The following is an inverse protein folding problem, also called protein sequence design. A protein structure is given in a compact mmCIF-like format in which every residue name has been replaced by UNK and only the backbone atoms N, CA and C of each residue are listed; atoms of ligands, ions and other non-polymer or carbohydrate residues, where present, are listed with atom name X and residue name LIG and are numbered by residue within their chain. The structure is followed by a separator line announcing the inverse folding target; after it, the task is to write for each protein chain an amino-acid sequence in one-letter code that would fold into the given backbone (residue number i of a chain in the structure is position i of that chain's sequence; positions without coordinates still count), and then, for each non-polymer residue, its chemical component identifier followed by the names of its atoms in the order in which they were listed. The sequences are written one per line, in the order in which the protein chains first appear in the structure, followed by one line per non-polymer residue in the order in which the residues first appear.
data_IF_442084342011
#
_entry.id   IF_442084342011
#
_cell.length_a   1.000
_cell.length_b   1.000
_cell.length_c   1.000
_cell.angle_alpha   90.00
_cell.angle_beta   90.00
_cell.angle_gamma   90.00
#
_symmetry.space_group_name_H-M   'P 1'
#
loop_
_entity.id
_entity.type
_entity.pdbx_description
1 polymer ?
#
# COMPACT_ATOMS: atom_id res chain seq x y z
N UNK A 1 27.02 -47.84 62.36
CA UNK A 1 26.01 -48.02 61.75
C UNK A 1 25.54 -46.66 61.36
N UNK A 2 25.12 -46.47 59.80
CA UNK A 2 24.68 -45.59 59.14
C UNK A 2 23.65 -44.64 59.46
N UNK A 3 23.77 -43.03 59.70
CA UNK A 3 22.32 -42.53 59.86
C UNK A 3 22.60 -41.76 58.02
N UNK A 4 21.14 -41.39 57.61
CA UNK A 4 21.43 -40.91 56.45
C UNK A 4 20.03 -39.75 56.54
N UNK A 5 20.48 -38.56 56.88
CA UNK A 5 19.77 -37.41 55.70
C UNK A 5 18.50 -37.22 55.95
N UNK A 6 18.37 -36.10 57.00
CA UNK A 6 17.71 -34.67 56.37
C UNK A 6 17.59 -34.28 55.52
N UNK A 7 16.81 -34.39 54.21
CA UNK A 7 16.24 -33.81 53.34
C UNK A 7 16.41 -32.26 53.01
N UNK A 8 17.05 -32.06 52.14
CA UNK A 8 17.27 -30.14 52.10
C UNK A 8 16.49 -29.88 51.38
N UNK A 9 15.23 -28.57 52.34
CA UNK A 9 13.84 -27.47 51.63
C UNK A 9 14.73 -26.93 50.57
N UNK A 10 14.50 -27.12 49.17
CA UNK A 10 14.55 -26.38 48.28
C UNK A 10 13.96 -25.14 48.75
N UNK A 11 14.64 -24.01 49.07
CA UNK A 11 14.21 -22.27 49.16
C UNK A 11 13.42 -22.11 47.38
N UNK A 12 12.40 -21.80 47.29
CA UNK A 12 11.58 -21.38 46.21
C UNK A 12 12.23 -19.87 46.47
N UNK A 13 13.21 -19.02 45.98
CA UNK A 13 12.81 -17.50 45.84
C UNK A 13 11.78 -17.26 45.26
N UNK A 14 10.82 -16.10 46.39
CA UNK A 14 9.59 -15.60 45.80
C UNK A 14 10.23 -14.48 45.26
N UNK A 15 9.27 -14.06 44.32
CA UNK A 15 9.56 -13.13 42.70
C UNK A 15 8.58 -12.11 43.39
N UNK A 16 9.49 -10.93 44.10
CA UNK A 16 8.75 -9.99 44.66
C UNK A 16 8.11 -9.04 43.30
N UNK A 17 7.00 -9.08 42.93
CA UNK A 17 6.69 -8.31 41.85
C UNK A 17 6.42 -6.63 42.42
N UNK A 18 7.13 -5.93 41.71
CA UNK A 18 6.73 -4.58 41.91
C UNK A 18 5.83 -4.14 41.24
N UNK A 19 4.56 -4.32 41.06
CA UNK A 19 3.77 -4.05 40.40
C UNK A 19 3.52 -2.52 39.86
N UNK A 20 3.82 -1.16 40.64
CA UNK A 20 3.60 0.16 39.95
C UNK A 20 5.08 0.24 38.87
N UNK A 21 6.23 -0.82 39.45
CA UNK A 21 7.23 -0.73 38.29
C UNK A 21 7.04 -1.40 37.13
N UNK A 22 6.14 -2.62 37.24
CA UNK A 22 5.96 -3.00 35.57
C UNK A 22 4.88 -2.38 34.93
N UNK A 23 4.07 -1.56 35.84
CA UNK A 23 2.99 -1.15 34.93
C UNK A 23 3.57 0.39 34.17
N UNK A 24 4.73 0.88 34.83
CA UNK A 24 5.02 2.00 34.18
C UNK A 24 6.08 1.87 33.33
N UNK A 25 6.71 0.67 33.25
CA UNK A 25 7.35 0.39 32.34
C UNK A 25 6.91 -0.66 30.70
N UNK A 26 5.87 -0.82 31.22
CA UNK A 26 4.61 -1.34 30.29
C UNK A 26 4.23 -0.11 29.38
N UNK A 27 3.67 0.90 30.52
CA UNK A 27 3.25 2.50 29.80
C UNK A 27 4.25 2.87 28.84
N UNK A 28 5.34 2.82 28.92
CA UNK A 28 6.59 3.50 28.39
C UNK A 28 6.51 2.63 26.82
N UNK A 29 6.76 1.46 27.07
CA UNK A 29 6.54 0.29 25.80
C UNK A 29 5.69 0.56 24.77
N UNK A 30 4.43 0.65 25.25
CA UNK A 30 3.09 1.13 24.14
C UNK A 30 3.29 2.45 23.99
N UNK A 31 3.63 3.44 25.09
CA UNK A 31 3.65 5.07 24.13
C UNK A 31 4.84 5.21 23.29
N UNK A 32 6.17 4.50 23.22
CA UNK A 32 7.47 4.22 22.55
C UNK A 32 6.73 3.81 21.31
N UNK A 33 6.57 2.18 21.30
CA UNK A 33 5.55 1.66 20.19
C UNK A 33 4.62 2.73 19.13
N UNK A 34 3.73 3.41 20.06
CA UNK A 34 2.56 4.21 19.19
C UNK A 34 3.15 5.77 18.66
N UNK A 35 4.63 6.16 19.16
CA UNK A 35 5.46 6.67 18.90
C UNK A 35 6.02 6.42 17.41
N UNK A 36 6.74 5.32 17.16
CA UNK A 36 7.33 4.34 16.59
C UNK A 36 6.31 4.34 15.03
N UNK A 37 4.98 3.78 15.49
CA UNK A 37 3.88 3.34 14.57
C UNK A 37 3.75 5.25 13.50
N UNK A 38 3.97 6.31 14.66
CA UNK A 38 3.40 7.56 14.01
C UNK A 38 4.42 7.92 12.98
N UNK A 39 5.69 7.92 13.90
CA UNK A 39 6.58 8.13 12.60
C UNK A 39 6.85 7.67 11.68
N UNK A 40 6.60 6.01 11.26
CA UNK A 40 6.47 5.51 10.57
C UNK A 40 5.14 5.76 9.71
N UNK A 41 4.11 6.06 9.96
CA UNK A 41 3.51 6.58 8.86
C UNK A 41 3.46 7.88 8.25
N UNK A 42 4.60 8.77 8.87
CA UNK A 42 4.65 9.80 8.75
C UNK A 42 5.65 9.85 7.31
N UNK A 43 6.70 9.01 7.02
CA UNK A 43 7.23 9.23 5.95
C UNK A 43 6.73 8.43 4.85
N UNK A 44 6.63 9.01 3.36
CA UNK A 44 5.64 8.98 2.38
C UNK A 44 5.88 6.92 1.82
N UNK A 45 7.50 7.03 2.29
CA UNK A 45 7.98 5.56 1.62
C UNK A 45 7.74 4.16 2.40
N UNK A 46 7.51 4.46 3.99
CA UNK A 46 6.80 3.38 4.95
C UNK A 46 5.66 3.10 4.80
N UNK A 47 4.45 4.22 4.51
CA UNK A 47 3.19 4.08 4.15
C UNK A 47 2.97 3.33 2.90
N UNK A 48 3.67 3.07 1.64
CA UNK A 48 3.58 2.56 0.56
C UNK A 48 3.73 1.07 1.26
N UNK A 49 4.75 0.62 1.90
CA UNK A 49 4.91 -0.52 2.70
C UNK A 49 4.11 -1.38 3.68
N UNK A 50 3.54 -0.34 4.31
CA UNK A 50 2.52 -0.87 4.84
C UNK A 50 0.85 -1.04 4.34
N UNK A 51 0.55 -0.24 3.22
CA UNK A 51 -0.70 -0.64 2.84
C UNK A 51 -0.50 -1.59 1.54
N UNK A 52 1.31 -2.49 1.50
CA UNK A 52 1.20 -3.57 0.57
C UNK A 52 0.92 -4.50 1.42
N UNK A 53 0.27 -4.81 2.06
CA UNK A 53 -0.18 -5.89 2.95
C UNK A 53 -1.36 -6.54 1.63
N UNK A 54 -2.21 -5.18 1.13
CA UNK A 54 -2.92 -5.70 -0.03
C UNK A 54 -1.94 -6.88 -1.25
N UNK A 55 -0.72 -6.25 -1.45
CA UNK A 55 -0.19 -6.59 -2.33
C UNK A 55 0.33 -8.43 -2.12
N UNK A 56 0.11 -8.91 -1.30
CA UNK A 56 0.69 -10.53 -0.61
C UNK A 56 -0.65 -10.95 -0.61
N UNK A 57 -1.91 -10.44 -1.24
CA UNK A 57 -3.24 -11.46 -1.63
C UNK A 57 -2.90 -11.58 -3.31
N UNK A 58 -2.19 -10.61 -3.79
CA UNK A 58 -2.28 -11.07 -5.40
C UNK A 58 -1.45 -12.28 -5.56
N UNK A 59 -0.48 -12.79 -4.82
CA UNK A 59 0.38 -13.84 -4.96
C UNK A 59 -0.04 -15.39 -4.52
N UNK A 60 -1.26 -15.54 -3.98
CA UNK A 60 -1.74 -16.68 -3.71
C UNK A 60 -3.08 -16.80 -4.48
N UNK A 61 -3.49 -15.78 -5.26
CA UNK A 61 -4.62 -15.66 -6.16
C UNK A 61 -4.60 -16.50 -7.06
N UNK A 62 -3.30 -16.91 -7.97
CA UNK A 62 -2.97 -17.33 -9.10
C UNK A 62 -3.56 -18.54 -9.24
N UNK A 63 -4.10 -19.35 -7.98
CA UNK A 63 -4.57 -21.11 -8.28
C UNK A 63 -5.80 -21.15 -8.24
N UNK A 64 -7.00 -20.02 -7.97
CA UNK A 64 -8.37 -20.66 -8.42
C UNK A 64 -9.13 -19.59 -9.21
N UNK A 65 -9.76 -19.74 -10.25
CA UNK A 65 -10.90 -18.84 -11.24
C UNK A 65 -12.23 -18.22 -10.50
N UNK A 66 -11.73 -16.76 -10.18
CA UNK A 66 -12.94 -15.98 -10.03
C UNK A 66 -12.60 -14.25 -9.83
N UNK A 67 -11.98 -13.90 -11.03
CA UNK A 67 -12.16 -12.44 -11.21
C UNK A 67 -11.82 -11.84 -12.49
N UNK A 68 -13.47 -11.89 -13.40
CA UNK A 68 -13.63 -11.57 -14.45
C UNK A 68 -13.94 -9.99 -14.18
N UNK A 69 -13.75 -9.05 -13.07
CA UNK A 69 -14.06 -8.06 -12.95
C UNK A 69 -13.46 -6.63 -12.72
N UNK A 70 -12.11 -7.42 -12.51
CA UNK A 70 -10.87 -6.59 -12.44
C UNK A 70 -9.63 -6.65 -13.49
N UNK A 71 -9.27 -6.09 -13.99
CA UNK A 71 -7.75 -5.74 -15.25
C UNK A 71 -6.42 -5.29 -14.24
N UNK A 72 -5.62 -5.30 -15.20
CA UNK A 72 -4.08 -4.40 -14.47
C UNK A 72 -4.15 -3.45 -16.10
N UNK A 73 -3.50 -2.35 -15.33
CA UNK A 73 -2.77 -1.24 -16.53
C UNK A 73 -1.37 -0.86 -15.80
N UNK A 74 -0.73 -1.18 -16.78
CA UNK A 74 0.80 -0.50 -16.56
C UNK A 74 0.40 1.00 -17.07
N UNK A 75 1.09 2.02 -16.44
CA UNK A 75 1.06 3.32 -17.15
C UNK A 75 2.71 3.64 -16.84
N UNK A 76 2.78 4.48 -17.62
CA UNK A 76 4.10 5.53 -17.67
C UNK A 76 4.31 6.74 -17.92
N UNK A 77 5.07 7.27 -16.70
CA UNK A 77 5.09 9.30 -16.65
C UNK A 77 6.14 9.39 -17.56
N UNK A 78 6.12 10.06 -18.41
CA UNK A 78 7.23 11.10 -19.25
C UNK A 78 6.58 12.52 -19.00
N UNK A 79 7.86 13.10 -19.15
CA UNK A 79 7.54 14.62 -19.30
C UNK A 79 7.76 15.71 -18.00
N UNK A 80 7.35 14.95 -16.30
CA UNK A 80 7.86 15.36 -15.09
C UNK A 80 8.54 14.45 -14.63
N UNK A 81 8.99 14.60 -13.55
CA UNK A 81 9.39 13.55 -12.38
C UNK A 81 8.14 13.04 -11.79
N UNK A 82 8.41 12.04 -10.98
CA UNK A 82 7.65 11.84 -10.44
C UNK A 82 7.27 12.31 -8.99
N UNK A 83 5.30 12.38 -8.76
CA UNK A 83 5.55 13.06 -7.43
C UNK A 83 3.79 12.43 -7.01
N UNK A 84 4.23 12.98 -5.56
CA UNK A 84 2.77 12.64 -4.86
C UNK A 84 1.65 13.56 -5.24
N UNK A 85 1.87 14.69 -6.33
CA UNK A 85 0.75 15.15 -6.93
C UNK A 85 0.34 15.07 -8.02
N UNK A 86 0.55 14.05 -8.96
CA UNK A 86 0.13 13.15 -10.11
C UNK A 86 -0.82 12.06 -9.46
N UNK A 87 -1.96 11.72 -9.35
CA UNK A 87 -3.20 11.06 -9.31
C UNK A 87 -3.53 10.59 -10.12
N UNK A 88 -3.69 8.86 -10.05
CA UNK A 88 -4.15 8.23 -11.05
C UNK A 88 -5.56 8.03 -10.38
N UNK A 89 -6.79 8.27 -10.92
CA UNK A 89 -8.15 8.24 -10.60
C UNK A 89 -9.23 7.34 -11.53
N UNK A 90 -9.74 6.77 -10.92
CA UNK A 90 -10.96 5.83 -11.06
C UNK A 90 -12.71 6.13 -10.64
N UNK A 91 -13.49 6.74 -11.75
CA UNK A 91 -14.54 7.32 -11.37
C UNK A 91 -14.60 8.88 -10.40
N UNK A 92 -13.46 9.73 -10.76
CA UNK A 92 -13.41 10.72 -9.82
C UNK A 92 -12.89 10.61 -8.40
N UNK A 93 -12.73 8.94 -8.21
CA UNK A 93 -11.51 8.89 -7.12
C UNK A 93 -10.12 8.38 -7.05
N UNK A 94 -9.11 8.83 -6.55
CA UNK A 94 -7.58 8.61 -6.39
C UNK A 94 -7.33 6.76 -6.26
N UNK A 95 -7.02 6.38 -7.13
CA UNK A 95 -6.41 5.07 -6.88
C UNK A 95 -5.06 4.55 -6.80
N UNK A 96 -4.62 5.52 -7.53
CA UNK A 96 -2.79 5.38 -7.18
C UNK A 96 -2.47 6.96 -7.50
N UNK A 97 -0.73 6.75 -7.12
CA UNK A 97 -0.13 8.14 -7.23
C UNK A 97 1.16 7.79 -8.23
N UNK A 98 1.52 8.53 -8.39
CA UNK A 98 2.94 8.60 -9.18
C UNK A 98 4.60 8.39 -8.76
N UNK A 99 4.43 7.99 -7.77
CA UNK A 99 5.99 7.80 -7.00
C UNK A 99 6.83 7.46 -7.40
N UNK A 100 6.63 6.12 -9.02
CA UNK A 100 7.63 6.41 -9.46
C UNK A 100 7.53 6.14 -10.82
N UNK A 101 8.35 6.68 -11.93
CA UNK A 101 8.06 6.68 -13.34
C UNK A 101 7.00 5.54 -13.98
N UNK A 102 6.82 4.59 -13.68
CA UNK A 102 6.08 3.53 -13.95
C UNK A 102 5.40 3.24 -12.76
N UNK A 103 4.30 2.70 -12.72
CA UNK A 103 2.87 2.46 -11.80
C UNK A 103 2.00 1.07 -12.35
N UNK A 104 1.65 0.11 -11.25
CA UNK A 104 0.69 -0.63 -12.31
C UNK A 104 -0.35 -0.88 -11.53
N UNK A 105 -1.48 -0.44 -11.91
CA UNK A 105 -2.98 0.09 -10.94
C UNK A 105 -3.76 -1.22 -11.82
N UNK A 106 -4.46 -1.53 -10.63
CA UNK A 106 -5.66 -2.59 -10.56
C UNK A 106 -7.03 -1.89 -10.82
N UNK A 107 -7.79 -1.98 -12.09
CA UNK A 107 -8.94 -0.85 -12.48
C UNK A 107 -10.20 -2.60 -12.45
N UNK A 108 -11.53 -1.61 -12.32
CA UNK A 108 -12.45 -2.49 -12.22
C UNK A 108 -13.31 -1.77 -13.72
N UNK A 109 -14.59 -3.07 -13.96
CA UNK A 109 -15.17 -3.14 -15.07
C UNK A 109 -16.05 -1.87 -14.74
N UNK A 110 -16.38 -1.11 -16.17
CA UNK A 110 -17.29 0.12 -16.41
C UNK A 110 -16.98 1.06 -16.02
N UNK A 111 -15.32 1.44 -16.09
CA UNK A 111 -15.27 2.57 -14.92
C UNK A 111 -14.50 3.80 -15.99
N UNK A 112 -14.37 4.52 -15.34
CA UNK A 112 -14.07 6.17 -16.34
C UNK A 112 -12.26 6.54 -15.27
N UNK A 113 -11.53 6.71 -16.53
CA UNK A 113 -9.85 6.40 -15.92
C UNK A 113 -10.06 7.87 -16.41
N UNK A 114 -8.70 8.27 -15.56
CA UNK A 114 -8.65 9.87 -15.20
C UNK A 114 -7.51 10.00 -14.38
N UNK A 115 -6.54 11.23 -14.70
CA UNK A 115 -5.31 11.36 -14.24
C UNK A 115 -5.64 13.11 -13.57
N UNK A 116 -5.49 13.32 -12.35
CA UNK A 116 -5.14 14.57 -11.65
C UNK A 116 -3.97 15.14 -11.76
N UNK A 117 -3.61 16.58 -12.53
CA UNK A 117 -2.40 16.95 -12.19
C UNK A 117 -2.90 18.77 -12.61
N UNK A 118 -3.51 18.62 -11.71
CA UNK A 118 -3.85 19.95 -11.44
C UNK A 118 -2.76 20.82 -10.20
N UNK A 119 -2.13 20.28 -9.21
CA UNK A 119 -1.03 20.51 -8.60
C UNK A 119 0.25 20.25 -9.11
N UNK A 120 0.52 20.19 -10.61
CA UNK A 120 1.45 19.72 -10.88
C UNK A 120 1.82 20.98 -12.20
N UNK A 121 2.86 22.26 -12.54
CA UNK A 121 2.38 23.38 -13.21
C UNK A 121 2.92 22.66 -14.82
N UNK A 122 4.11 22.08 -14.38
CA UNK A 122 4.86 21.62 -15.84
C UNK A 122 4.12 20.49 -16.51
N UNK A 123 4.01 20.44 -17.95
CA UNK A 123 3.02 19.94 -18.49
C UNK A 123 3.61 18.22 -18.86
N UNK A 124 2.93 16.99 -18.39
CA UNK A 124 3.68 15.92 -18.73
C UNK A 124 2.32 14.95 -19.37
N UNK A 125 2.90 13.69 -19.48
CA UNK A 125 2.34 12.40 -20.16
C UNK A 125 2.59 11.20 -20.22
N UNK A 126 1.13 10.80 -19.90
CA UNK A 126 1.13 9.10 -18.97
C UNK A 126 0.65 8.04 -20.31
N UNK A 127 1.36 7.10 -20.51
CA UNK A 127 1.59 6.12 -21.23
C UNK A 127 1.18 4.84 -20.84
N UNK A 128 0.02 4.32 -21.54
CA UNK A 128 -0.50 2.92 -21.09
C UNK A 128 0.43 2.18 -21.57
N UNK A 129 1.28 1.23 -21.36
CA UNK A 129 2.63 0.68 -22.19
C UNK A 129 2.39 -1.07 -21.88
N UNK A 130 1.17 -1.17 -21.05
CA UNK A 130 1.19 -2.92 -20.59
C UNK A 130 -0.45 -2.59 -19.95
N UNK A 131 -1.08 -3.62 -20.85
CA UNK A 131 -2.75 -4.24 -20.16
C UNK A 131 -3.03 -5.05 -20.50
N UNK A 132 -4.09 -5.70 -19.06
CA UNK A 132 -4.68 -7.46 -19.36
C UNK A 132 -5.34 -7.58 -20.60
N UNK A 133 -4.95 -8.60 -20.59
CA UNK A 133 -5.89 -9.67 -21.83
C UNK A 133 -7.55 -9.15 -21.85
N UNK A 134 -8.02 -9.02 -20.88
CA UNK A 134 -9.21 -8.85 -20.64
C UNK A 134 -10.27 -7.53 -20.69
N UNK A 135 -9.51 -6.54 -21.35
CA UNK A 135 -9.69 -4.98 -21.49
C UNK A 135 -9.93 -5.07 -22.39
N UNK A 136 -11.29 -4.83 -23.21
CA UNK A 136 -11.60 -4.19 -24.16
C UNK A 136 -11.21 -2.90 -24.34
N UNK A 137 -9.97 -2.42 -25.35
CA UNK A 137 -9.33 -1.01 -25.49
C UNK A 137 -10.23 -0.41 -26.11
N UNK A 138 -11.51 -0.24 -26.75
CA UNK A 138 -12.07 0.32 -27.77
C UNK A 138 -12.03 1.93 -27.68
N UNK A 139 -11.85 2.26 -26.69
CA UNK A 139 -11.86 4.07 -26.01
C UNK A 139 -11.14 3.99 -25.02
N UNK A 140 -9.84 3.48 -24.72
CA UNK A 140 -8.83 3.89 -23.97
C UNK A 140 -7.71 4.97 -24.99
N UNK A 141 -7.12 5.63 -24.67
CA UNK A 141 -5.83 6.85 -24.94
C UNK A 141 -4.68 6.17 -25.22
N UNK A 142 -3.47 5.80 -25.82
CA UNK A 142 -2.55 5.06 -25.54
C UNK A 142 -1.74 6.18 -24.82
N UNK A 143 -1.80 7.63 -25.00
CA UNK A 143 -0.86 7.99 -23.95
C UNK A 143 -2.01 9.49 -23.67
N UNK A 144 -1.77 10.11 -23.29
CA UNK A 144 -2.62 11.50 -22.50
C UNK A 144 -1.35 12.89 -22.30
N UNK A 145 -2.34 13.72 -22.31
CA UNK A 145 -1.14 15.04 -22.39
C UNK A 145 -2.18 15.83 -21.13
N UNK A 146 -1.56 16.12 -19.94
CA UNK A 146 -1.88 16.82 -18.69
C UNK A 146 -1.07 17.95 -18.67
N UNK A 147 -1.98 19.28 -18.90
CA UNK A 147 -1.37 20.53 -18.64
C UNK A 147 -2.27 20.96 -17.47
N UNK A 148 -1.49 20.85 -15.75
CA UNK A 148 -2.51 21.24 -14.54
C UNK A 148 -3.74 21.50 -14.92
N UNK A 149 -4.56 20.53 -15.01
CA UNK A 149 -6.04 20.27 -15.26
C UNK A 149 -5.62 18.40 -14.89
N UNK A 150 -7.35 17.99 -15.12
CA UNK A 150 -7.43 16.77 -14.78
C UNK A 150 -7.82 16.18 -16.30
N UNK A 151 -7.20 15.19 -16.93
CA UNK A 151 -7.40 14.44 -18.24
C UNK A 151 -8.03 13.39 -17.99
N UNK A 152 -9.16 13.48 -19.41
CA UNK A 152 -9.75 11.92 -19.20
C UNK A 152 -9.05 10.91 -20.23
N UNK A 153 -8.75 10.21 -19.25
CA UNK A 153 -7.85 8.57 -20.58
C UNK A 153 -8.51 7.64 -20.95
N UNK A 154 -9.63 7.24 -20.39
CA UNK A 154 -10.57 6.33 -21.64
C UNK A 154 -11.76 5.80 -20.20
N UNK A 155 -12.72 4.93 -20.89
CA UNK A 155 -13.74 3.90 -20.20
C UNK A 155 -13.02 2.55 -20.80
N UNK A 156 -13.27 1.96 -20.13
CA UNK A 156 -12.99 0.19 -19.32
C UNK A 156 -13.61 -0.52 -19.64
N UNK A 157 -14.22 -1.24 -20.13
CA UNK A 157 -14.67 -2.77 -19.92
C UNK A 157 -14.02 -3.74 -20.05
N UNK A 158 -14.13 -4.76 -19.19
CA UNK A 158 -13.48 -5.87 -18.93
C UNK A 158 -14.96 -7.43 -19.80
N UNK A 159 -14.06 -8.08 -20.35
CA UNK A 159 -14.91 -9.13 -21.06
C UNK A 159 -15.31 -10.44 -20.22
#
# INVERSE_FOLDING_TARGET
MREPKCKGFRHRKAIIFNVNKIYLNILIIVLSALMLSQFVLTFPNARAVFTNTERFESLYKNADDSTSSLAELTLLLTGTEPTSDIEFMQNGQPIAVFYDRKITVTVSDNSVLEIDGTRVKDPFSVQIIEMSSNIDAESISSSVNVNSNISFVGRIFIK
#
